data_IF_787974282701
#
_entry.id   IF_787974282701
#
_cell.length_a   1.000
_cell.length_b   1.000
_cell.length_c   1.000
_cell.angle_alpha   90.00
_cell.angle_beta   90.00
_cell.angle_gamma   90.00
#
_symmetry.space_group_name_H-M   'P 1'
#
loop_
_entity.id
_entity.type
_entity.pdbx_description
1 polymer ?
#
# COMPACT_ATOMS: atom_id res chain seq x y z
N UNK A 1 2.93 8.02 -10.05
CA UNK A 1 2.95 8.40 -11.44
C UNK A 1 2.71 10.20 -12.21
N UNK A 2 2.97 10.60 -12.25
CA UNK A 2 2.24 12.35 -12.82
C UNK A 2 2.01 11.89 -14.19
N UNK A 3 1.13 12.73 -14.71
CA UNK A 3 0.94 12.60 -16.23
C UNK A 3 2.34 12.79 -17.19
N UNK A 4 2.84 14.09 -16.84
CA UNK A 4 4.43 14.29 -16.90
C UNK A 4 5.35 13.55 -16.83
N UNK A 5 5.86 13.12 -15.88
CA UNK A 5 6.78 11.75 -15.85
C UNK A 5 6.83 10.40 -16.84
N UNK A 6 5.09 10.14 -17.04
CA UNK A 6 5.05 9.18 -18.16
C UNK A 6 5.44 9.61 -19.50
N UNK A 7 4.76 11.02 -19.47
CA UNK A 7 5.28 11.18 -20.97
C UNK A 7 7.06 11.88 -20.99
N UNK A 8 7.42 11.96 -19.97
CA UNK A 8 9.23 11.99 -20.09
C UNK A 8 9.94 11.26 -20.39
N UNK A 9 9.22 9.90 -19.54
CA UNK A 9 9.84 8.48 -19.94
C UNK A 9 9.83 8.25 -21.32
N UNK A 10 8.69 8.29 -21.86
CA UNK A 10 8.15 7.67 -22.77
C UNK A 10 9.26 8.62 -24.29
N UNK A 11 9.60 9.86 -23.89
CA UNK A 11 10.20 10.59 -24.83
C UNK A 11 11.80 10.55 -25.13
N UNK A 12 12.09 9.91 -23.25
CA UNK A 12 13.72 9.35 -23.37
C UNK A 12 13.61 8.17 -24.19
N UNK A 13 12.75 7.34 -23.74
CA UNK A 13 12.98 5.76 -24.71
C UNK A 13 13.04 5.97 -26.03
N UNK A 14 12.22 7.24 -26.65
CA UNK A 14 12.14 7.16 -28.31
C UNK A 14 13.40 7.91 -28.86
N UNK A 15 13.72 8.80 -27.90
CA UNK A 15 15.35 9.41 -28.42
C UNK A 15 16.25 8.74 -28.22
N UNK A 16 16.61 7.27 -27.14
CA UNK A 16 17.36 6.17 -26.95
C UNK A 16 17.22 5.74 -28.47
N UNK A 17 16.04 5.54 -28.64
CA UNK A 17 15.99 4.47 -29.79
C UNK A 17 16.23 4.94 -31.37
N UNK A 18 15.93 6.58 -31.80
CA UNK A 18 16.28 7.44 -32.54
C UNK A 18 17.73 7.30 -33.07
N UNK A 19 18.46 7.76 -31.64
CA UNK A 19 19.63 8.03 -32.01
C UNK A 19 20.29 6.63 -32.21
N UNK A 20 19.98 5.73 -31.38
CA UNK A 20 20.47 4.07 -31.93
C UNK A 20 20.24 4.01 -34.02
N UNK A 21 18.92 4.13 -34.13
CA UNK A 21 18.49 4.21 -35.68
C UNK A 21 19.82 5.13 -36.12
N UNK A 22 19.94 6.00 -35.62
CA UNK A 22 20.56 7.23 -36.60
C UNK A 22 22.43 6.50 -36.54
N UNK A 23 22.13 5.96 -35.57
CA UNK A 23 23.99 5.83 -34.83
C UNK A 23 24.42 4.75 -36.23
N UNK A 24 23.18 3.64 -36.49
CA UNK A 24 23.30 2.66 -37.80
C UNK A 24 23.39 3.03 -39.20
N UNK A 25 22.18 4.16 -39.01
CA UNK A 25 22.10 4.91 -40.84
C UNK A 25 22.97 5.54 -41.45
N UNK A 26 23.92 5.78 -40.35
CA UNK A 26 25.21 7.54 -40.54
C UNK A 26 26.79 6.54 -40.25
N UNK A 27 26.72 5.50 -39.57
CA UNK A 27 27.89 4.50 -38.97
C UNK A 27 28.73 5.60 -38.25
N UNK A 28 28.29 6.59 -37.56
CA UNK A 28 28.40 7.63 -36.44
C UNK A 28 28.45 7.28 -34.98
N UNK A 29 30.02 7.57 -34.76
CA UNK A 29 30.38 6.92 -33.18
C UNK A 29 29.84 8.14 -32.18
N UNK A 30 29.60 9.13 -32.73
CA UNK A 30 28.88 10.28 -32.30
C UNK A 30 27.35 9.68 -31.51
N UNK A 31 27.09 9.42 -32.24
CA UNK A 31 25.71 9.35 -31.78
C UNK A 31 25.38 8.09 -30.80
N UNK A 32 26.04 6.76 -30.99
CA UNK A 32 26.48 6.24 -30.09
C UNK A 32 27.17 6.20 -28.58
N UNK A 33 27.90 7.35 -28.98
CA UNK A 33 28.35 7.62 -27.26
C UNK A 33 27.44 8.65 -27.02
N UNK A 34 26.42 9.40 -27.97
CA UNK A 34 25.50 10.32 -27.49
C UNK A 34 24.36 9.02 -26.93
N UNK A 35 24.01 8.13 -27.37
CA UNK A 35 22.92 7.39 -27.19
C UNK A 35 23.20 6.26 -25.22
N UNK A 36 24.77 6.35 -25.39
CA UNK A 36 24.84 5.43 -23.80
C UNK A 36 24.60 6.62 -22.78
N UNK A 37 24.75 8.38 -23.01
CA UNK A 37 24.58 8.58 -22.01
C UNK A 37 22.93 8.85 -21.57
N UNK A 38 22.18 8.48 -22.34
CA UNK A 38 21.22 8.59 -22.03
C UNK A 38 20.21 7.62 -21.00
N UNK A 39 20.87 6.33 -20.50
CA UNK A 39 20.62 5.28 -19.95
C UNK A 39 20.59 5.73 -18.05
N UNK A 40 21.70 6.81 -18.51
CA UNK A 40 22.24 7.32 -16.59
C UNK A 40 21.15 9.00 -16.66
N UNK A 41 20.61 9.50 -17.69
CA UNK A 41 19.25 10.56 -17.64
C UNK A 41 18.11 9.66 -17.37
N UNK A 42 17.92 8.58 -17.73
CA UNK A 42 16.72 7.66 -17.46
C UNK A 42 16.64 7.31 -16.25
N UNK A 43 17.47 6.97 -15.52
CA UNK A 43 18.01 6.33 -13.90
C UNK A 43 17.42 7.85 -13.27
N UNK A 44 18.00 9.16 -13.06
CA UNK A 44 17.63 9.89 -12.86
C UNK A 44 15.70 10.57 -13.06
N UNK A 45 15.39 10.51 -13.82
CA UNK A 45 14.10 10.75 -14.14
C UNK A 45 13.32 9.75 -13.55
N UNK A 46 13.70 8.54 -13.06
CA UNK A 46 12.88 7.72 -12.66
C UNK A 46 12.25 7.41 -11.69
N UNK A 47 10.61 7.84 -11.77
CA UNK A 47 9.80 7.69 -10.09
C UNK A 47 10.57 6.65 -9.46
N UNK A 48 10.50 7.32 -8.13
CA UNK A 48 10.55 5.89 -6.87
C UNK A 48 9.44 4.76 -6.79
N UNK A 49 9.49 4.08 -7.20
CA UNK A 49 8.40 2.94 -7.15
C UNK A 49 7.89 2.92 -5.76
N UNK A 50 7.39 3.24 -5.36
CA UNK A 50 7.02 2.47 -3.75
C UNK A 50 6.22 1.38 -4.01
N UNK A 51 6.52 -0.39 -3.82
CA UNK A 51 5.62 -0.87 -3.52
C UNK A 51 5.10 -1.03 -2.81
N UNK A 52 3.84 -2.13 -2.28
CA UNK A 52 2.79 -2.10 -1.86
C UNK A 52 3.65 -3.57 -0.51
N UNK A 53 3.88 -3.57 1.02
CA UNK A 53 4.10 -4.31 1.50
C UNK A 53 3.03 -5.21 2.06
N UNK A 54 2.81 -6.97 1.78
CA UNK A 54 2.12 -7.74 1.98
C UNK A 54 2.84 -8.40 3.25
N UNK A 55 1.74 -8.97 4.24
CA UNK A 55 1.93 -9.82 5.55
C UNK A 55 1.72 -10.83 5.17
N UNK A 56 1.94 -11.79 5.29
CA UNK A 56 1.35 -13.19 5.12
C UNK A 56 2.13 -13.78 6.15
N UNK A 57 1.11 -14.87 7.10
CA UNK A 57 1.69 -15.33 8.14
C UNK A 57 2.22 -16.43 7.73
N UNK A 58 1.53 -17.26 6.75
CA UNK A 58 2.43 -18.62 6.34
C UNK A 58 3.99 -18.44 5.66
N UNK A 59 4.14 -17.05 5.56
CA UNK A 59 5.98 -16.72 5.48
C UNK A 59 6.69 -15.93 6.41
N UNK A 60 5.82 -15.54 7.55
CA UNK A 60 6.05 -14.82 8.67
C UNK A 60 5.99 -15.19 9.52
N UNK A 61 6.05 -16.23 9.98
CA UNK A 61 6.12 -16.94 11.16
C UNK A 61 6.89 -16.30 12.36
N UNK A 62 7.99 -15.64 12.34
CA UNK A 62 8.65 -15.57 13.33
C UNK A 62 8.72 -13.41 13.44
N UNK A 63 8.23 -12.91 12.47
CA UNK A 63 8.39 -11.75 12.70
C UNK A 63 7.19 -10.82 13.22
N UNK A 64 6.25 -11.34 12.65
CA UNK A 64 4.95 -10.35 13.41
C UNK A 64 4.33 -11.24 14.62
N UNK A 65 3.53 -11.06 15.35
CA UNK A 65 2.75 -10.99 16.79
C UNK A 65 1.49 -9.98 16.79
N UNK A 66 0.44 -10.71 16.96
CA UNK A 66 -0.88 -9.73 17.12
C UNK A 66 -1.66 -10.31 17.87
N UNK A 67 -2.04 -9.40 18.86
CA UNK A 67 -2.40 -9.63 20.07
C UNK A 67 -3.97 -8.67 19.83
N UNK A 68 -4.96 -9.29 20.66
CA UNK A 68 -5.86 -8.48 20.73
C UNK A 68 -6.12 -8.29 22.50
N UNK A 69 -6.46 -6.98 22.73
CA UNK A 69 -6.46 -6.53 24.49
C UNK A 69 -7.71 -6.06 24.15
N UNK A 70 -8.37 -6.49 25.19
CA UNK A 70 -9.40 -6.10 25.55
C UNK A 70 -9.61 -5.07 26.40
N UNK A 71 -9.99 -4.02 26.29
CA UNK A 71 -10.24 -2.77 26.95
C UNK A 71 -11.69 -2.56 27.07
N UNK A 72 -12.40 -2.27 28.31
CA UNK A 72 -13.18 -2.59 29.23
C UNK A 72 -14.36 -1.36 27.87
N UNK A 73 -13.92 -0.45 27.46
CA UNK A 73 -14.75 0.05 26.27
C UNK A 73 -14.86 -0.08 24.75
N UNK A 74 -13.43 0.01 24.71
CA UNK A 74 -13.40 -0.20 22.91
C UNK A 74 -11.63 -1.48 22.59
N UNK A 75 -11.68 -2.35 22.44
CA UNK A 75 -10.98 -3.77 21.74
C UNK A 75 -10.25 -3.01 21.21
N UNK A 76 -8.78 -3.01 21.60
CA UNK A 76 -7.74 -2.72 21.02
C UNK A 76 -7.06 -3.97 20.09
N UNK A 77 -6.57 -4.01 18.59
CA UNK A 77 -5.56 -4.60 18.11
C UNK A 77 -4.14 -3.79 18.35
N UNK A 78 -3.56 -4.56 19.03
CA UNK A 78 -1.78 -4.84 18.51
C UNK A 78 -1.05 -5.61 17.57
N UNK A 79 -0.21 -4.94 17.11
CA UNK A 79 0.55 -5.81 15.84
C UNK A 79 1.96 -5.46 16.29
N UNK A 80 2.55 -6.09 16.63
CA UNK A 80 3.82 -5.73 17.03
C UNK A 80 4.72 -6.71 15.72
N UNK A 81 5.34 -6.02 15.41
CA UNK A 81 6.95 -6.32 14.12
C UNK A 81 8.24 -6.02 15.23
N UNK A 82 9.03 -7.38 14.12
CA UNK A 82 10.35 -7.37 14.73
C UNK A 82 11.00 -5.93 14.10
N UNK A 83 12.15 -5.33 14.84
CA UNK A 83 12.61 -4.16 14.66
C UNK A 83 13.69 -4.03 13.14
N UNK A 84 12.94 -3.39 11.82
CA UNK A 84 12.81 -3.26 10.91
C UNK A 84 12.36 -4.37 9.64
N UNK A 85 11.47 -4.95 10.05
CA UNK A 85 10.49 -5.79 9.55
C UNK A 85 9.46 -4.57 8.88
N UNK A 86 9.07 -3.71 9.10
CA UNK A 86 8.02 -2.31 8.29
C UNK A 86 8.66 -1.54 7.76
N UNK A 87 8.84 -2.08 6.13
CA UNK A 87 9.32 -1.07 4.95
C UNK A 87 9.13 0.08 5.25
N UNK A 88 9.17 1.03 5.77
CA UNK A 88 8.64 2.62 5.93
C UNK A 88 9.14 3.41 4.18
N UNK A 89 9.77 2.78 3.10
CA UNK A 89 9.86 3.30 1.92
C UNK A 89 8.72 3.04 1.45
N UNK A 90 8.11 1.75 1.64
CA UNK A 90 6.76 1.15 0.76
C UNK A 90 5.64 2.32 1.02
N UNK A 91 4.16 2.00 0.31
CA UNK A 91 3.36 3.09 0.25
C UNK A 91 2.19 2.75 1.38
N UNK A 92 1.96 1.06 1.09
CA UNK A 92 0.92 0.72 1.97
C UNK A 92 1.79 -0.60 2.49
N UNK A 93 0.92 -1.08 3.57
CA UNK A 93 1.48 -2.20 4.28
C UNK A 93 -0.08 -2.64 4.62
N UNK A 94 -0.16 -3.77 3.99
CA UNK A 94 -1.39 -4.44 3.56
C UNK A 94 -1.42 -5.95 4.40
N UNK A 95 -2.39 -6.32 5.26
CA UNK A 95 -2.70 -7.45 6.18
C UNK A 95 -3.69 -8.20 6.29
N UNK A 96 -3.98 -9.24 6.34
CA UNK A 96 -4.89 -10.05 5.77
C UNK A 96 -5.90 -10.36 7.53
N UNK A 97 -7.00 -9.95 7.57
CA UNK A 97 -7.60 -10.02 9.04
C UNK A 97 -7.81 -11.73 9.35
N UNK A 98 -7.96 -12.27 8.52
CA UNK A 98 -8.72 -13.95 8.36
C UNK A 98 -7.11 -14.72 8.68
N UNK A 99 -5.94 -13.91 8.47
CA UNK A 99 -5.03 -14.96 8.76
C UNK A 99 -4.41 -14.78 10.62
N UNK A 100 -5.23 -13.06 10.80
CA UNK A 100 -5.38 -12.83 12.23
C UNK A 100 -5.94 -13.32 13.08
N UNK A 101 -4.77 -14.26 13.50
CA UNK A 101 -5.20 -14.99 15.01
C UNK A 101 -4.33 -14.30 16.03
N UNK A 102 -5.36 -13.43 16.67
CA UNK A 102 -5.04 -12.51 17.42
C UNK A 102 -5.19 -13.54 18.91
N UNK A 103 -4.29 -13.25 19.76
CA UNK A 103 -4.05 -13.89 21.06
C UNK A 103 -4.82 -13.25 22.09
N UNK A 104 -5.67 -13.10 22.74
CA UNK A 104 -6.26 -12.50 23.69
C UNK A 104 -5.43 -12.33 24.48
N UNK A 105 -4.98 -11.14 25.14
CA UNK A 105 -4.20 -10.57 26.04
C UNK A 105 -4.59 -9.89 27.06
N UNK A 106 -5.07 -9.94 28.51
CA UNK A 106 -5.41 -8.36 28.87
C UNK A 106 -4.08 -7.36 29.58
N UNK A 107 -2.92 -7.40 29.41
CA UNK A 107 -1.70 -6.98 29.59
C UNK A 107 -0.93 -7.07 28.38
N UNK A 108 -0.42 -5.93 27.56
CA UNK A 108 0.59 -6.28 26.39
C UNK A 108 1.94 -6.47 27.45
N UNK A 109 2.63 -7.33 26.80
CA UNK A 109 4.01 -7.81 26.94
C UNK A 109 4.57 -6.50 27.09
N UNK A 110 5.61 -6.19 28.33
CA UNK A 110 6.50 -5.26 28.22
C UNK A 110 7.78 -5.66 27.82
N UNK A 111 7.73 -4.97 26.44
CA UNK A 111 9.55 -5.16 25.72
C UNK A 111 9.95 -3.28 26.06
N UNK A 112 11.04 -3.63 26.56
CA UNK A 112 11.86 -2.47 27.29
C UNK A 112 11.93 -1.46 26.12
N UNK A 113 11.78 -1.55 24.94
CA UNK A 113 12.32 -0.63 23.69
C UNK A 113 11.29 -0.91 22.99
N UNK A 114 9.59 -0.77 22.74
CA UNK A 114 8.59 -1.07 22.36
C UNK A 114 8.20 0.50 21.89
N UNK A 115 8.27 0.70 21.00
CA UNK A 115 7.45 2.63 19.97
C UNK A 115 6.31 2.12 19.39
N UNK A 116 5.84 2.10 20.17
CA UNK A 116 4.03 2.14 19.53
C UNK A 116 3.81 3.38 19.28
N UNK A 117 3.18 3.15 18.11
CA UNK A 117 2.52 4.58 17.06
C UNK A 117 0.85 3.68 16.93
N UNK A 118 0.12 4.69 17.14
CA UNK A 118 -1.43 4.68 16.87
C UNK A 118 -1.98 4.87 15.66
N UNK A 119 -2.41 3.89 15.17
CA UNK A 119 -2.81 4.21 13.62
C UNK A 119 -4.25 4.45 13.75
N UNK A 120 -4.56 5.47 12.67
CA UNK A 120 -6.35 6.48 12.94
C UNK A 120 -7.02 5.63 11.81
N UNK A 121 -8.20 5.88 12.07
CA UNK A 121 -9.06 5.21 11.15
C UNK A 121 -8.85 6.03 9.42
N UNK A 122 -8.00 6.96 9.18
CA UNK A 122 -7.72 8.19 8.38
C UNK A 122 -6.14 7.05 7.56
N UNK A 123 -5.78 6.54 8.30
CA UNK A 123 -4.25 5.95 7.65
C UNK A 123 -4.80 4.29 7.36
N UNK A 124 -5.84 3.82 7.95
CA UNK A 124 -6.93 2.35 7.18
C UNK A 124 -7.09 2.58 6.30
N UNK A 125 -7.03 1.61 5.40
CA UNK A 125 -7.92 1.46 3.74
C UNK A 125 -8.03 0.61 3.15
N UNK A 126 -9.33 0.39 2.59
CA UNK A 126 -10.06 -1.15 2.17
C UNK A 126 -9.08 -1.76 0.90
N UNK A 127 -8.17 -3.23 1.05
CA UNK A 127 -7.63 -3.47 -0.33
C UNK A 127 -8.65 -3.27 -1.58
N UNK A 128 -8.67 -3.14 -2.71
CA UNK A 128 -9.14 -2.63 -3.68
C UNK A 128 -9.48 -3.36 -4.33
N UNK A 129 -9.20 -4.72 -4.43
CA UNK A 129 -9.50 -5.64 -5.23
C UNK A 129 -9.51 -7.34 -4.21
N UNK A 130 -9.47 -7.26 -2.74
CA UNK A 130 -9.34 -9.04 -1.80
C UNK A 130 -9.87 -8.37 -0.64
N UNK A 131 -11.03 -9.15 -0.85
CA UNK A 131 -11.61 -9.17 0.70
C UNK A 131 -10.87 -9.60 1.63
N UNK A 132 -11.33 -8.99 3.06
CA UNK A 132 -10.70 -9.55 4.23
C UNK A 132 -9.10 -8.97 4.20
N UNK A 133 -8.54 -7.84 3.20
CA UNK A 133 -7.18 -7.40 3.38
C UNK A 133 -7.24 -5.39 3.88
N UNK A 134 -6.85 -5.46 4.53
CA UNK A 134 -6.87 -3.96 4.71
C UNK A 134 -5.24 -3.71 4.74
N UNK A 135 -5.03 -2.32 4.51
CA UNK A 135 -4.22 -1.40 4.28
C UNK A 135 -3.54 -0.23 5.13
N UNK A 136 -2.44 -0.06 5.63
CA UNK A 136 -2.14 0.92 6.25
C UNK A 136 -0.92 1.68 5.64
N UNK A 137 -1.40 3.22 5.77
CA UNK A 137 -1.28 3.88 4.53
C UNK A 137 0.40 4.33 5.19
N UNK A 138 1.60 3.89 5.14
CA UNK A 138 3.36 3.92 5.81
C UNK A 138 3.57 5.31 5.87
N UNK A 139 3.53 5.98 4.35
CA UNK A 139 3.64 7.63 4.49
C UNK A 139 3.04 8.52 5.35
N UNK A 140 1.40 8.07 5.91
CA UNK A 140 1.23 8.91 6.60
C UNK A 140 1.67 8.65 7.97
N UNK A 141 1.74 7.71 8.43
CA UNK A 141 1.98 7.47 9.66
C UNK A 141 3.71 7.59 9.76
N UNK A 142 4.61 7.48 8.75
CA UNK A 142 5.82 8.11 8.88
C UNK A 142 6.05 9.70 9.14
N UNK A 143 4.84 10.26 8.71
CA UNK A 143 4.94 11.65 8.67
C UNK A 143 4.54 12.21 10.15
N UNK A 144 3.88 11.67 10.64
CA UNK A 144 3.27 11.56 12.28
C UNK A 144 4.18 11.20 13.04
N UNK A 145 5.24 10.05 12.71
CA UNK A 145 5.87 10.23 13.30
C UNK A 145 7.12 11.06 13.51
N UNK A 146 7.45 12.01 12.96
CA UNK A 146 8.38 13.58 12.74
C UNK A 146 7.97 14.27 14.01
N UNK A 147 7.13 14.46 14.26
CA UNK A 147 6.89 15.03 15.66
C UNK A 147 6.81 14.21 16.93
N UNK A 148 7.46 12.98 17.19
CA UNK A 148 7.16 12.00 18.10
C UNK A 148 9.17 12.16 18.96
N UNK A 149 9.26 11.35 19.68
CA UNK A 149 10.57 11.39 19.98
C UNK A 149 11.11 10.32 19.86
N UNK A 150 10.47 9.65 18.76
CA UNK A 150 11.47 7.61 18.24
C UNK A 150 11.06 8.18 16.85
N UNK A 151 12.36 7.32 16.12
CA UNK A 151 12.22 7.47 14.44
C UNK A 151 11.56 6.29 14.44
N UNK A 152 11.08 6.03 12.67
CA UNK A 152 10.25 5.00 12.22
C UNK A 152 10.98 3.63 12.10
N UNK A 153 12.17 3.84 12.57
CA UNK A 153 13.24 2.64 12.64
C UNK A 153 12.82 1.96 14.37
N UNK A 154 12.25 2.64 15.11
CA UNK A 154 12.60 2.29 16.60
C UNK A 154 10.90 1.75 16.38
N UNK A 155 10.04 2.27 15.93
CA UNK A 155 8.59 1.72 15.44
C UNK A 155 8.44 0.19 15.35
N UNK A 156 7.80 -0.38 16.25
CA UNK A 156 7.83 -1.67 16.60
C UNK A 156 6.21 -2.30 16.92
N UNK A 157 5.42 -1.43 17.21
CA UNK A 157 4.16 -1.54 17.27
C UNK A 157 3.22 -0.57 16.60
N UNK A 158 2.12 -1.40 16.46
CA UNK A 158 1.02 -0.34 15.61
C UNK A 158 -0.13 -0.88 16.32
N UNK A 159 -1.10 -0.15 17.20
CA UNK A 159 -2.27 0.04 17.89
C UNK A 159 -3.26 0.61 17.04
N UNK A 160 -4.21 -0.81 16.85
CA UNK A 160 -5.36 -0.32 16.07
C UNK A 160 -6.91 -0.37 16.84
N UNK A 161 -7.60 0.87 16.81
CA UNK A 161 -9.08 0.43 17.00
C UNK A 161 -9.95 -0.99 16.54
N UNK A 162 -10.63 -1.63 17.18
CA UNK A 162 -11.17 -2.80 16.29
C UNK A 162 -12.53 -1.87 15.75
N UNK A 163 -13.00 -0.77 15.91
CA UNK A 163 -14.45 -0.53 15.51
C UNK A 163 -13.14 0.33 14.11
N UNK A 164 -12.37 1.09 13.81
CA UNK A 164 -12.11 1.53 12.44
C UNK A 164 -11.81 0.17 11.93
N UNK A 165 -11.36 -0.94 12.08
CA UNK A 165 -11.09 -2.27 11.28
C UNK A 165 -12.57 -2.86 11.02
N UNK A 166 -13.51 -2.85 11.64
CA UNK A 166 -14.96 -2.97 11.54
C UNK A 166 -15.67 -2.18 10.25
N UNK A 167 -15.68 -0.74 10.37
CA UNK A 167 -16.12 0.76 9.61
C UNK A 167 -15.24 -0.31 8.05
N UNK A 168 -13.95 -0.47 8.33
CA UNK A 168 -13.36 -1.07 6.97
C UNK A 168 -13.34 -2.17 6.27
N UNK A 169 -13.82 -3.26 7.20
CA UNK A 169 -14.39 -4.76 6.92
C UNK A 169 -15.89 -4.66 6.18
N UNK A 170 -16.65 -3.36 7.14
CA UNK A 170 -18.20 -2.96 6.45
C UNK A 170 -17.91 -2.32 4.54
N UNK A 171 -16.91 -1.63 5.09
CA UNK A 171 -16.90 -0.69 3.37
C UNK A 171 -16.46 -1.60 2.39
N UNK A 172 -15.42 -2.96 2.60
CA UNK A 172 -15.01 -3.79 1.66
C UNK A 172 -16.60 -4.91 1.38
N UNK A 173 -17.54 -5.32 2.22
CA UNK A 173 -18.74 -5.95 1.75
C UNK A 173 -19.63 -5.23 0.80
N UNK A 174 -19.02 -3.92 1.20
CA UNK A 174 -20.54 -3.08 0.57
C UNK A 174 -20.08 -3.09 -0.45
N UNK A 175 -18.63 -2.94 -1.01
CA UNK A 175 -18.10 -2.28 -2.57
C UNK A 175 -17.74 -3.26 -3.02
N UNK A 176 -17.93 -4.94 -2.70
CA UNK A 176 -17.82 -6.33 -3.27
C UNK A 176 -19.59 -6.71 -3.34
N UNK A 177 -20.99 -6.24 -3.14
CA UNK A 177 -22.04 -6.41 -3.74
C UNK A 177 -22.01 -5.79 -5.09
N UNK A 178 -22.22 -6.57 -6.37
CA UNK A 178 -22.22 -6.06 -7.66
C UNK A 178 -23.62 -5.25 -7.90
N UNK A 179 -23.61 -3.98 -7.97
CA UNK A 179 -25.21 -3.24 -8.54
C UNK A 179 -25.90 -4.51 -9.68
N UNK A 180 -26.61 -5.41 -9.15
CA UNK A 180 -27.81 -5.97 -10.41
C UNK A 180 -28.16 -4.65 -10.60
N UNK A 181 -27.91 -4.02 -12.03
CA UNK A 181 -28.58 -3.33 -12.53
C UNK A 181 -30.08 -4.15 -13.13
N UNK A 182 -31.36 -3.25 -12.66
CA UNK A 182 -32.71 -3.89 -12.84
C UNK A 182 -32.49 -3.50 -14.63
N UNK A 183 -32.32 -3.76 -15.31
CA UNK A 183 -32.94 -3.59 -16.81
C UNK A 183 -34.74 -3.79 -16.58
N UNK A 184 -35.06 -2.85 -16.00
CA UNK A 184 -36.49 -2.17 -16.15
C UNK A 184 -37.11 -2.41 -17.54
N UNK A 185 -37.58 -3.64 -18.67
CA UNK A 185 -38.15 -3.55 -19.72
C UNK A 185 -39.29 -3.45 -19.15
N UNK A 186 -39.77 -1.72 -19.50
CA UNK A 186 -41.31 -1.27 -20.23
C UNK A 186 -41.71 -1.75 -20.99
N UNK A 187 -42.19 -2.94 -21.20
CA UNK A 187 -43.13 -2.90 -22.37
C UNK A 187 -44.37 -2.80 -22.26
N UNK A 188 -44.99 -1.47 -22.95
CA UNK A 188 -45.87 -1.08 -23.35
C UNK A 188 -46.53 -1.82 -24.41
N UNK A 189 -47.53 -2.34 -23.70
CA UNK A 189 -48.91 -2.96 -24.92
C UNK A 189 -49.68 -1.75 -25.22
N UNK A 190 -49.41 -1.33 -26.41
CA UNK A 190 -50.55 -0.28 -27.37
C UNK A 190 -51.82 -1.57 -27.03
N UNK A 191 -52.83 -1.01 -26.66
CA UNK A 191 -54.51 -1.41 -27.03
C UNK A 191 -54.45 -0.60 -28.13
N UNK A 192 -55.25 -1.56 -29.28
CA UNK A 192 -56.04 -1.44 -30.29
C UNK A 192 -57.23 -1.61 -30.56
N UNK A 193 -58.48 -1.24 -30.51
CA UNK A 193 -59.75 -1.30 -31.13
C UNK A 193 -60.30 -0.10 -31.88
#
# INVERSE_FOLDING_TARGET
MSKKQKWSLVGSILLFVALLGLALLFESELFIYAASAIPILIVMVLPDIRQNQYVQRTKSEKGIQVYKVANEEDPLLVISFQPGFVRWHCRKLYIDLNELHAEPIDVLPAAEDAASIPVLSFDLSAHPRRTGWFGIDLAQLSQRTVNLSYTTQEVNRFIIQMKDLEAIALLMMASATPLVASKSSSKSNSLSA
#
